data_IF_504998461714
#
_entry.id   IF_504998461714
#
_cell.length_a   1.000
_cell.length_b   1.000
_cell.length_c   1.000
_cell.angle_alpha   90.00
_cell.angle_beta   90.00
_cell.angle_gamma   90.00
#
_symmetry.space_group_name_H-M   'P 1'
#
loop_
_entity.id
_entity.type
_entity.pdbx_description
1 polymer ?
#
# COMPACT_ATOMS: atom_id res chain seq x y z
N UNK A 1 -13.63 13.64 20.10
CA UNK A 1 -12.21 13.87 20.30
C UNK A 1 -11.18 13.12 19.58
N UNK A 2 -10.04 13.62 18.52
CA UNK A 2 -9.36 13.25 17.68
C UNK A 2 -8.11 12.29 18.40
N UNK A 3 -7.32 11.49 17.56
CA UNK A 3 -6.30 9.87 18.26
C UNK A 3 -5.16 10.96 17.43
N UNK A 4 -4.31 11.51 18.35
CA UNK A 4 -3.34 12.07 17.40
C UNK A 4 -2.25 11.08 16.91
N UNK A 5 -1.98 11.23 15.70
CA UNK A 5 -1.30 10.15 14.47
C UNK A 5 0.04 10.66 14.06
N UNK A 6 1.19 9.66 14.49
CA UNK A 6 2.37 9.91 13.75
C UNK A 6 2.62 9.19 12.92
N UNK A 7 3.21 9.27 12.41
CA UNK A 7 3.84 8.66 10.67
C UNK A 7 5.16 8.47 10.57
N UNK A 8 5.82 7.38 11.73
CA UNK A 8 7.12 7.19 12.16
C UNK A 8 8.24 6.92 10.95
N UNK A 9 7.45 5.72 9.73
CA UNK A 9 8.21 5.62 8.36
C UNK A 9 6.58 5.33 7.53
N UNK A 10 7.30 5.52 6.43
CA UNK A 10 6.33 5.37 5.43
C UNK A 10 6.80 5.39 3.83
N UNK A 11 6.81 4.32 3.35
CA UNK A 11 7.15 4.84 1.95
C UNK A 11 6.87 5.65 0.78
N UNK A 12 7.69 6.56 0.20
CA UNK A 12 7.31 7.39 -0.74
C UNK A 12 6.48 7.27 -1.53
N UNK A 13 5.89 6.28 -2.24
CA UNK A 13 5.21 6.10 -3.09
C UNK A 13 3.76 6.17 -2.52
N UNK A 14 3.44 5.83 -1.10
CA UNK A 14 1.99 5.78 -0.63
C UNK A 14 2.28 6.94 0.37
N UNK A 15 3.43 7.56 1.44
CA UNK A 15 3.67 9.00 1.96
C UNK A 15 2.83 9.93 1.92
N UNK A 16 2.57 10.45 0.91
CA UNK A 16 1.31 11.63 0.21
C UNK A 16 0.15 11.17 0.40
N UNK A 17 -0.21 9.67 -0.13
CA UNK A 17 -1.46 9.27 0.12
C UNK A 17 -2.44 9.04 1.40
N UNK A 18 -1.39 8.53 2.26
CA UNK A 18 -1.64 8.10 3.44
C UNK A 18 -1.96 9.61 4.34
N UNK A 19 -0.80 10.70 4.44
CA UNK A 19 -1.28 11.89 4.93
C UNK A 19 -2.76 12.64 4.25
N UNK A 20 -2.65 12.36 2.96
CA UNK A 20 -4.12 12.84 3.12
C UNK A 20 -5.66 12.08 3.12
N UNK A 21 -5.65 11.07 3.73
CA UNK A 21 -6.34 10.52 4.20
C UNK A 21 -6.75 10.66 5.25
N UNK A 22 -5.63 10.66 6.26
CA UNK A 22 -5.39 11.04 7.91
C UNK A 22 -5.96 12.86 8.30
N UNK A 23 -5.45 13.59 6.97
CA UNK A 23 -5.85 14.75 7.03
C UNK A 23 -7.55 14.90 7.07
N UNK A 24 -8.38 14.04 5.96
CA UNK A 24 -10.09 13.83 5.83
C UNK A 24 -10.46 13.35 6.84
N UNK A 25 -9.63 12.29 7.65
CA UNK A 25 -10.78 11.56 9.27
C UNK A 25 -11.10 12.78 9.91
N UNK A 26 -12.05 12.06 10.21
CA UNK A 26 -12.96 12.49 11.36
C UNK A 26 -12.47 12.09 13.03
N UNK A 27 -11.65 10.95 13.08
CA UNK A 27 -10.73 10.45 13.91
C UNK A 27 -9.62 10.76 14.70
N UNK A 28 -9.05 11.02 13.42
CA UNK A 28 -7.41 11.39 13.57
C UNK A 28 -7.05 12.36 13.52
N UNK A 29 -6.18 13.17 14.03
CA UNK A 29 -5.38 14.34 13.71
C UNK A 29 -3.50 14.39 13.55
N UNK A 30 -3.08 14.57 12.76
CA UNK A 30 -1.53 14.78 12.81
C UNK A 30 -0.91 15.29 13.85
N UNK A 31 0.12 14.54 13.89
CA UNK A 31 1.26 15.20 14.83
C UNK A 31 2.47 14.76 14.27
N UNK A 32 3.41 15.63 14.52
CA UNK A 32 5.03 15.63 14.54
C UNK A 32 5.48 15.30 15.88
N UNK A 33 5.15 15.04 16.69
CA UNK A 33 5.13 14.57 18.17
C UNK A 33 4.93 13.65 18.21
N UNK A 34 6.12 12.56 17.93
CA UNK A 34 5.65 10.72 18.30
C UNK A 34 5.74 10.46 19.93
N UNK A 35 5.97 11.62 20.84
CA UNK A 35 5.28 11.33 22.38
C UNK A 35 3.96 11.31 22.76
N UNK A 36 3.69 12.52 22.09
CA UNK A 36 1.94 12.83 21.78
C UNK A 36 1.10 12.03 21.49
N UNK A 37 1.64 10.89 20.77
CA UNK A 37 0.45 10.14 19.86
C UNK A 37 -0.02 9.13 20.34
N UNK A 38 -1.38 9.08 20.35
CA UNK A 38 -2.07 8.04 20.23
C UNK A 38 -1.79 7.01 19.61
N UNK A 39 -1.37 7.08 18.13
CA UNK A 39 -1.26 6.00 17.10
C UNK A 39 -0.01 6.48 16.28
N UNK A 40 1.01 5.11 16.64
CA UNK A 40 2.09 5.40 15.55
C UNK A 40 2.27 4.12 14.36
N UNK A 41 2.35 5.27 12.81
CA UNK A 41 2.38 4.23 12.02
C UNK A 41 3.67 4.04 11.51
N UNK A 42 4.04 2.65 11.15
CA UNK A 42 5.51 2.27 10.38
C UNK A 42 5.13 1.59 9.19
N UNK A 43 5.67 1.77 8.33
CA UNK A 43 5.58 0.71 6.96
C UNK A 43 7.00 -0.14 7.40
N UNK A 44 6.69 -1.01 6.91
CA UNK A 44 7.69 -1.69 7.06
C UNK A 44 8.36 -2.56 5.58
N UNK A 45 7.30 -2.42 4.77
CA UNK A 45 7.36 -3.16 3.09
C UNK A 45 8.85 -2.71 2.49
N UNK A 46 9.47 -1.79 2.77
CA UNK A 46 10.52 -1.10 1.91
C UNK A 46 11.99 -1.73 2.53
N UNK A 47 11.68 -2.61 3.79
CA UNK A 47 12.79 -3.41 4.24
C UNK A 47 13.32 -1.95 5.29
N UNK A 48 12.74 -1.38 5.81
CA UNK A 48 13.62 -0.15 7.13
C UNK A 48 13.98 -1.41 8.76
N UNK A 49 15.11 -0.81 9.10
CA UNK A 49 14.60 -1.35 10.54
C UNK A 49 14.15 -0.66 11.35
N UNK A 50 13.00 -1.89 11.74
CA UNK A 50 11.90 -1.09 12.81
C UNK A 50 12.72 -1.38 14.28
N UNK A 51 13.48 -1.93 14.44
CA UNK A 51 14.14 -2.11 16.35
C UNK A 51 14.44 -0.35 16.39
N UNK A 52 15.16 0.38 15.89
CA UNK A 52 15.14 1.36 16.75
C UNK A 52 14.33 2.60 16.63
N UNK A 53 13.09 2.37 15.43
CA UNK A 53 11.69 3.19 15.61
C UNK A 53 10.98 2.46 16.87
N UNK A 54 10.84 1.55 17.19
CA UNK A 54 9.88 0.75 18.41
C UNK A 54 10.35 1.41 19.57
N UNK A 55 11.66 1.39 19.62
CA UNK A 55 11.83 1.69 20.92
C UNK A 55 11.77 3.81 21.43
N UNK A 56 11.13 3.73 20.49
CA UNK A 56 10.72 5.48 20.20
C UNK A 56 8.97 5.82 20.30
N UNK A 57 8.64 5.06 20.14
CA UNK A 57 6.89 4.86 20.46
C UNK A 57 6.38 4.82 21.91
N UNK A 58 5.61 5.63 22.24
CA UNK A 58 4.79 5.73 23.50
C UNK A 58 4.40 4.00 23.88
N UNK A 59 4.67 3.65 25.13
CA UNK A 59 4.33 2.49 25.34
C UNK A 59 2.27 2.35 25.50
N UNK A 60 1.62 3.47 25.64
CA UNK A 60 0.94 3.49 25.48
C UNK A 60 -0.45 4.03 23.81
N UNK A 61 0.64 4.16 22.82
CA UNK A 61 0.23 4.31 21.35
C UNK A 61 0.01 3.01 20.95
N UNK A 62 -0.74 3.42 20.56
CA UNK A 62 -1.18 2.08 19.29
C UNK A 62 -0.29 1.96 17.77
N UNK A 63 0.84 0.94 17.67
CA UNK A 63 1.86 0.76 17.14
C UNK A 63 1.07 -0.01 15.65
N UNK A 64 0.44 1.27 15.00
CA UNK A 64 -0.21 0.18 13.54
C UNK A 64 0.96 0.39 12.38
N UNK A 65 0.99 -1.40 12.46
CA UNK A 65 2.23 -1.66 11.14
C UNK A 65 1.18 -2.07 9.62
N UNK A 66 1.76 -1.30 8.83
CA UNK A 66 1.93 -1.68 7.42
C UNK A 66 2.62 -3.04 6.42
N UNK A 67 2.59 -3.89 6.58
CA UNK A 67 3.39 -4.92 5.66
C UNK A 67 2.55 -5.57 4.42
N UNK A 68 3.31 -6.25 4.18
CA UNK A 68 2.71 -6.70 2.86
C UNK A 68 1.72 -8.52 3.30
N UNK A 69 0.45 -8.42 2.55
CA UNK A 69 -0.39 -9.71 2.43
C UNK A 69 0.26 -11.02 2.19
N UNK A 70 -0.49 -11.93 2.26
CA UNK A 70 0.24 -13.57 2.29
C UNK A 70 0.82 -13.90 1.48
N UNK A 71 2.00 -14.63 1.27
CA UNK A 71 2.75 -14.55 -0.17
C UNK A 71 3.57 -13.58 -1.21
N UNK A 72 3.34 -12.66 -0.92
CA UNK A 72 4.47 -11.78 -1.94
C UNK A 72 6.02 -12.00 -1.57
N UNK A 73 6.26 -12.84 -0.18
CA UNK A 73 7.41 -12.56 1.04
C UNK A 73 7.46 -14.10 1.06
N UNK A 74 7.80 -15.13 0.24
CA UNK A 74 8.03 -16.44 0.60
C UNK A 74 9.78 -16.53 0.40
N UNK A 75 10.32 -15.52 1.52
CA UNK A 75 11.68 -16.05 1.98
C UNK A 75 11.26 -15.76 3.91
N UNK A 76 10.92 -17.20 4.41
CA UNK A 76 10.32 -17.10 5.30
C UNK A 76 11.07 -16.78 6.73
N UNK A 77 12.62 -16.23 6.75
CA UNK A 77 13.07 -15.64 7.47
C UNK A 77 13.17 -14.36 7.79
N UNK A 78 12.81 -13.28 6.89
CA UNK A 78 12.51 -12.07 7.32
C UNK A 78 11.53 -11.43 7.64
N UNK A 79 10.14 -12.20 7.30
CA UNK A 79 9.10 -11.81 8.28
C UNK A 79 8.33 -12.35 9.64
N UNK A 80 9.09 -13.48 9.86
CA UNK A 80 8.95 -14.14 11.07
C UNK A 80 9.90 -12.99 12.16
N UNK A 81 10.96 -12.48 11.69
CA UNK A 81 12.03 -11.45 12.47
C UNK A 81 10.97 -10.45 12.40
N UNK A 82 10.25 -9.69 11.68
CA UNK A 82 9.88 -8.56 11.27
C UNK A 82 8.47 -8.83 12.37
N UNK A 83 7.57 -9.56 12.49
CA UNK A 83 6.58 -9.86 13.62
C UNK A 83 7.38 -10.04 14.36
N UNK A 84 8.08 -10.61 14.83
CA UNK A 84 8.68 -11.40 16.29
C UNK A 84 9.39 -9.56 16.94
N UNK A 85 9.89 -8.78 16.04
CA UNK A 85 10.47 -7.70 16.55
C UNK A 85 9.23 -6.30 17.24
N UNK A 86 7.97 -6.64 15.93
CA UNK A 86 7.40 -5.86 17.04
C UNK A 86 6.14 -6.41 17.96
N UNK A 87 6.16 -8.44 17.74
CA UNK A 87 6.12 -9.05 18.88
C UNK A 87 6.71 -8.12 20.64
N UNK A 88 8.23 -7.97 20.23
CA UNK A 88 9.04 -7.28 21.89
C UNK A 88 8.30 -5.62 21.72
N UNK A 89 7.27 -5.07 21.11
CA UNK A 89 6.98 -3.77 22.19
C UNK A 89 6.57 -3.85 22.45
N UNK A 90 6.94 -3.60 24.06
CA UNK A 90 6.18 -3.45 25.09
C UNK A 90 4.61 -2.68 25.13
N UNK A 91 4.06 -2.51 24.07
CA UNK A 91 2.81 -2.05 23.90
C UNK A 91 1.64 -2.09 23.05
N UNK A 92 0.52 -1.73 22.99
CA UNK A 92 -0.24 -2.52 22.01
C UNK A 92 -0.14 -2.10 20.56
N UNK A 93 -0.46 -3.09 19.90
CA UNK A 93 0.31 -3.15 18.16
C UNK A 93 -1.21 -3.32 17.37
N UNK A 94 -0.97 -3.55 16.60
CA UNK A 94 -1.95 -3.64 15.00
C UNK A 94 -0.79 -3.83 13.92
N UNK A 95 -1.25 -5.07 13.22
CA UNK A 95 -0.33 -5.59 11.96
C UNK A 95 -1.65 -5.56 11.09
N UNK A 96 -1.26 -4.86 9.95
CA UNK A 96 -1.99 -4.92 8.61
C UNK A 96 -1.32 -5.78 7.26
N UNK A 97 -1.80 -6.41 7.26
CA UNK A 97 -0.83 -6.95 5.91
C UNK A 97 -1.71 -6.83 4.75
N UNK A 98 -1.06 -5.64 3.94
CA UNK A 98 -1.93 -5.54 2.84
C UNK A 98 -1.76 -6.17 1.21
N UNK A 99 -2.34 -6.31 1.46
CA UNK A 99 -2.30 -6.36 -0.86
C UNK A 99 -1.71 -4.84 -1.24
N UNK A 100 -1.33 -4.98 -2.69
CA UNK A 100 -0.96 -4.17 -2.86
C UNK A 100 -1.84 -2.71 -3.13
N UNK A 101 -1.71 -1.39 -2.89
CA UNK A 101 -2.52 -0.22 -2.67
C UNK A 101 -2.57 0.14 -4.22
N UNK A 102 -3.88 0.22 -4.86
CA UNK A 102 -4.12 0.53 -6.18
C UNK A 102 -3.85 2.29 -6.21
N UNK A 103 -3.37 2.95 -5.50
CA UNK A 103 -2.93 4.15 -5.51
C UNK A 103 -1.62 4.18 -5.98
N UNK A 104 -1.11 3.07 -6.39
CA UNK A 104 0.87 2.95 -6.60
C UNK A 104 0.87 2.67 -7.84
N UNK A 105 -1.14 2.16 -8.34
CA UNK A 105 -0.62 2.15 -10.13
C UNK A 105 -0.72 3.61 -10.35
N UNK A 106 -1.52 4.57 -10.16
CA UNK A 106 -1.43 6.33 -10.23
C UNK A 106 0.40 6.54 -10.51
N UNK A 107 1.05 6.34 -9.58
CA UNK A 107 2.65 6.37 -10.04
C UNK A 107 3.07 6.01 -11.22
N UNK A 108 2.95 4.30 -11.19
CA UNK A 108 2.90 3.92 -12.82
C UNK A 108 2.54 4.41 -13.95
N UNK A 109 1.42 5.07 -14.21
CA UNK A 109 0.86 5.75 -14.66
C UNK A 109 2.00 7.52 -15.33
N UNK A 110 2.67 7.66 -14.39
CA UNK A 110 3.79 8.46 -14.96
C UNK A 110 4.73 8.33 -16.00
N UNK A 111 4.96 6.34 -16.22
CA UNK A 111 5.62 6.17 -16.62
C UNK A 111 4.73 6.01 -18.29
N UNK A 112 4.14 5.83 -18.52
CA UNK A 112 2.85 5.80 -19.87
C UNK A 112 3.52 6.77 -20.71
N UNK A 113 4.34 5.61 -21.81
CA UNK A 113 5.01 6.05 -22.31
C UNK A 113 4.46 5.50 -24.13
N UNK A 114 4.20 6.30 -24.49
CA UNK A 114 3.30 5.63 -26.08
C UNK A 114 1.74 5.00 -25.79
N UNK A 115 1.21 5.17 -25.10
CA UNK A 115 0.26 4.80 -24.51
C UNK A 115 0.31 3.37 -23.49
N UNK A 116 1.25 3.03 -23.36
CA UNK A 116 2.09 1.85 -22.73
C UNK A 116 2.15 2.02 -21.63
N UNK A 117 2.08 1.06 -20.76
CA UNK A 117 2.44 0.80 -19.08
C UNK A 117 3.04 -0.14 -19.56
N UNK A 118 4.74 -0.27 -18.85
CA UNK A 118 5.56 -1.39 -18.85
C UNK A 118 6.04 -1.39 -17.60
N UNK A 119 5.76 -2.75 -17.04
CA UNK A 119 5.65 -2.85 -15.16
C UNK A 119 6.24 -4.76 -15.21
N UNK A 120 6.42 -4.54 -14.07
CA UNK A 120 6.27 -6.51 -13.67
C UNK A 120 5.19 -7.50 -12.93
N UNK A 121 4.32 -6.20 -12.75
CA UNK A 121 2.04 -7.13 -12.24
C UNK A 121 1.98 -7.84 -13.44
N UNK A 122 2.52 -8.99 -13.14
CA UNK A 122 1.95 -10.34 -14.25
C UNK A 122 0.82 -10.57 -14.24
N UNK A 123 0.20 -11.70 -15.24
CA UNK A 123 -1.07 -11.76 -15.30
C UNK A 123 -2.21 -12.55 -14.54
N UNK A 124 -1.86 -12.92 -13.36
CA UNK A 124 -2.58 -13.21 -12.38
C UNK A 124 -2.92 -11.91 -11.22
N UNK A 125 -2.76 -10.26 -11.74
CA UNK A 125 -2.84 -9.64 -11.09
C UNK A 125 -2.84 -8.87 -9.80
N UNK A 126 -3.86 -8.00 -8.98
CA UNK A 126 -3.79 -8.61 -7.90
C UNK A 126 -5.08 -7.85 -6.65
N UNK A 127 -5.25 -8.22 -5.84
CA UNK A 127 -6.58 -7.89 -4.97
C UNK A 127 -6.33 -6.67 -4.00
N UNK A 128 -6.45 -5.94 -5.03
CA UNK A 128 -5.94 -3.89 -5.30
C UNK A 128 -6.31 -3.47 -4.02
N UNK A 129 -5.64 -3.19 -2.93
CA UNK A 129 -5.97 -2.65 -1.89
C UNK A 129 -6.46 -1.06 -1.74
N UNK A 130 -7.53 -0.41 -0.93
CA UNK A 130 -7.61 1.10 -0.92
C UNK A 130 -6.93 1.56 0.79
N UNK A 131 -6.12 2.39 0.14
CA UNK A 131 -5.70 3.23 1.73
C UNK A 131 -6.59 3.66 2.19
N UNK A 132 -7.89 4.03 1.83
CA UNK A 132 -8.98 4.77 2.73
C UNK A 132 -9.36 3.46 3.70
N UNK A 133 -9.61 2.19 2.82
CA UNK A 133 -9.90 1.26 4.16
C UNK A 133 -8.69 0.58 4.82
N UNK A 134 -7.80 1.01 4.83
CA UNK A 134 -6.64 0.79 6.12
C UNK A 134 -7.01 1.68 7.00
N UNK A 135 -7.11 3.35 6.58
CA UNK A 135 -7.52 4.35 7.83
C UNK A 135 -8.83 3.85 8.26
N UNK A 136 -9.62 3.45 7.92
CA UNK A 136 -10.99 3.18 7.94
C UNK A 136 -10.98 1.73 9.15
N UNK A 137 -9.72 0.77 8.99
CA UNK A 137 -9.60 0.07 9.89
C UNK A 137 -8.87 0.42 11.17
N UNK A 138 -7.97 1.12 10.64
CA UNK A 138 -7.76 1.70 11.86
C UNK A 138 -8.28 2.58 12.82
N UNK A 139 -9.44 3.54 12.41
CA UNK A 139 -10.01 3.99 13.02
C UNK A 139 -10.94 2.91 13.87
N UNK A 140 -11.73 2.04 13.40
CA UNK A 140 -11.96 1.46 14.06
C UNK A 140 -11.57 0.05 15.43
N UNK A 141 -10.31 0.29 15.07
CA UNK A 141 -9.25 -0.69 16.08
C UNK A 141 -8.82 0.55 17.01
N UNK A 142 -8.73 1.56 17.23
CA UNK A 142 -8.16 2.37 18.18
C UNK A 142 -8.92 2.62 19.30
N UNK A 143 -10.38 2.78 19.09
CA UNK A 143 -11.01 2.84 20.45
C UNK A 143 -11.20 1.61 20.53
N UNK A 144 -11.12 0.49 20.27
CA UNK A 144 -11.23 -0.80 20.33
C UNK A 144 -10.67 -1.84 21.15
N UNK A 145 -10.33 -1.74 22.51
CA UNK A 145 -9.00 -2.89 22.85
C UNK A 145 -8.94 -4.23 22.65
N UNK A 146 -10.56 -4.16 21.80
CA UNK A 146 -10.68 -5.62 21.73
C UNK A 146 -9.95 -6.33 20.01
N UNK A 147 -9.47 -5.36 19.59
CA UNK A 147 -8.78 -5.07 17.79
C UNK A 147 -7.56 -5.01 18.32
N UNK A 148 -6.81 -4.84 19.45
CA UNK A 148 -5.33 -4.58 19.60
C UNK A 148 -5.01 -6.02 19.79
N UNK A 149 -3.10 -6.58 19.11
CA UNK A 149 -2.66 -7.53 19.13
C UNK A 149 -3.09 -8.28 18.28
N UNK A 150 -3.45 -7.74 17.27
CA UNK A 150 -4.04 -9.04 16.00
C UNK A 150 -3.28 -8.52 15.31
N UNK A 151 -3.32 -9.55 14.06
CA UNK A 151 -2.97 -8.99 12.69
C UNK A 151 -3.93 -9.81 11.74
N UNK A 152 -4.35 -8.41 10.61
CA UNK A 152 -4.98 -8.18 9.81
C UNK A 152 -4.53 -8.67 8.19
N UNK A 153 -5.72 -9.61 7.67
CA UNK A 153 -5.15 -9.65 6.39
C UNK A 153 -6.32 -8.65 5.34
N UNK A 154 -5.43 -7.74 4.57
CA UNK A 154 -6.50 -7.04 4.03
C UNK A 154 -6.48 -6.77 2.78
N UNK A 155 -7.27 -6.85 1.83
CA UNK A 155 -7.37 -6.81 0.36
C UNK A 155 -8.34 -6.09 -0.28
N UNK A 156 -8.41 -5.68 -1.61
CA UNK A 156 -9.80 -4.93 -2.42
C UNK A 156 -10.26 -6.43 -2.51
N UNK A 157 -11.88 -5.84 -3.49
CA UNK A 157 -12.83 -6.97 -3.35
C UNK A 157 -12.79 -7.73 -4.24
N UNK A 158 -11.83 -7.44 -5.12
CA UNK A 158 -11.47 -9.05 -6.66
C UNK A 158 -10.20 -8.65 -7.12
N UNK A 159 -9.68 -9.56 -8.06
CA UNK A 159 -8.50 -9.67 -7.98
C UNK A 159 -8.29 -8.89 -9.71
N UNK A 160 -7.76 -7.83 -10.08
CA UNK A 160 -7.79 -7.40 -11.07
C UNK A 160 -6.37 -7.34 -11.92
N UNK A 161 -5.85 -7.81 -13.29
CA UNK A 161 -4.37 -8.03 -13.91
C UNK A 161 -4.55 -6.40 -14.50
N UNK A 162 -3.44 -6.42 -15.29
CA UNK A 162 -2.99 -4.91 -15.79
C UNK A 162 -3.70 -4.72 -16.94
N UNK A 163 -4.03 -5.78 -17.98
CA UNK A 163 -4.95 -5.67 -18.62
C UNK A 163 -6.63 -4.82 -18.39
N UNK A 164 -6.75 -5.48 -17.58
CA UNK A 164 -8.52 -4.88 -17.18
C UNK A 164 -8.05 -3.76 -16.21
N UNK A 165 -7.09 -3.04 -15.76
CA UNK A 165 -7.01 -1.90 -15.21
C UNK A 165 -6.64 -0.93 -16.46
N UNK A 166 -6.10 -1.65 -17.38
CA UNK A 166 -5.53 -0.69 -18.37
C UNK A 166 -7.44 -0.48 -19.36
N UNK A 167 -8.12 -1.12 -19.33
CA UNK A 167 -9.32 -1.44 -19.52
C UNK A 167 -10.36 -0.37 -19.06
N UNK A 168 -10.22 -0.53 -17.42
CA UNK A 168 -10.86 0.87 -16.42
C UNK A 168 -10.24 1.63 -17.10
N UNK A 169 -9.44 2.16 -17.38
CA UNK A 169 -8.63 3.47 -17.89
C UNK A 169 -9.03 4.13 -19.20
N UNK A 170 -8.73 3.00 -20.09
CA UNK A 170 -9.46 3.55 -21.15
C UNK A 170 -10.92 4.19 -21.29
N UNK A 171 -11.97 3.08 -20.90
CA UNK A 171 -13.20 3.80 -20.52
C UNK A 171 -13.44 4.83 -19.73
N UNK A 172 -12.75 5.61 -18.69
CA UNK A 172 -12.96 6.67 -18.05
C UNK A 172 -11.95 7.79 -19.07
N UNK A 173 -10.59 7.65 -19.41
CA UNK A 173 -10.47 8.73 -20.26
C UNK A 173 -10.39 9.11 -21.85
N UNK A 174 -11.45 7.77 -22.36
CA UNK A 174 -11.44 7.69 -23.66
C UNK A 174 -10.29 7.92 -24.59
N UNK A 175 -9.33 6.82 -24.34
CA UNK A 175 -7.95 7.26 -25.21
C UNK A 175 -7.34 5.53 -24.69
N UNK A 176 -6.67 5.07 -25.57
CA UNK A 176 -5.83 3.47 -25.56
C UNK A 176 -5.18 3.83 -24.63
N UNK A 177 -5.16 2.54 -23.67
CA UNK A 177 -4.08 2.43 -22.78
C UNK A 177 -3.67 0.81 -22.99
N UNK A 178 -2.32 0.41 -23.04
CA UNK A 178 -1.76 -0.79 -23.45
C UNK A 178 -1.16 -0.93 -22.30
N UNK A 179 -1.01 -2.57 -21.62
CA UNK A 179 0.24 -2.59 -20.64
C UNK A 179 1.44 -4.20 -21.76
N UNK A 180 2.23 -3.90 -20.97
CA UNK A 180 3.55 -4.59 -21.29
C UNK A 180 3.94 -5.56 -20.07
N UNK A 181 3.97 -6.93 -19.74
CA UNK A 181 4.84 -7.74 -18.97
C UNK A 181 6.38 -7.35 -18.89
N UNK A 182 7.07 -6.58 -18.03
CA UNK A 182 8.61 -6.84 -17.85
C UNK A 182 9.25 -7.77 -17.08
N UNK A 183 9.83 -8.44 -17.61
CA UNK A 183 10.94 -9.60 -16.66
C UNK A 183 11.51 -8.43 -15.76
N UNK A 184 11.99 -9.39 -14.21
CA UNK A 184 12.32 -8.45 -13.13
C UNK A 184 13.40 -7.87 -13.88
N UNK A 185 14.19 -8.05 -14.44
CA UNK A 185 15.68 -7.26 -15.12
C UNK A 185 15.48 -6.35 -16.01
N UNK A 186 14.65 -6.37 -16.72
CA UNK A 186 13.93 -5.72 -17.91
C UNK A 186 13.56 -4.23 -17.18
N UNK A 187 12.55 -4.58 -15.65
CA UNK A 187 12.03 -3.35 -15.21
C UNK A 187 13.17 -2.83 -14.18
N UNK A 188 13.88 -3.11 -13.76
CA UNK A 188 14.95 -3.02 -13.13
C UNK A 188 15.59 -2.16 -13.53
N UNK A 189 16.03 -2.20 -15.15
CA UNK A 189 17.25 -1.40 -16.03
C UNK A 189 15.98 -0.05 -16.15
N UNK A 190 14.95 -0.47 -16.20
CA UNK A 190 13.79 0.76 -16.81
C UNK A 190 13.53 1.63 -15.70
N UNK A 191 13.49 1.53 -14.13
CA UNK A 191 13.66 2.22 -13.23
C UNK A 191 14.86 2.55 -12.81
N UNK A 192 16.25 2.15 -12.90
CA UNK A 192 16.86 2.55 -13.02
C UNK A 192 17.91 3.85 -13.77
N UNK A 193 17.35 3.91 -14.82
CA UNK A 193 17.11 4.76 -15.71
C UNK A 193 16.25 5.94 -15.51
N UNK A 194 15.01 5.91 -14.35
CA UNK A 194 14.87 7.48 -14.17
C UNK A 194 15.18 7.82 -12.39
N UNK A 195 16.32 7.35 -12.63
CA UNK A 195 17.52 7.72 -11.65
C UNK A 195 16.86 7.08 -10.01
N UNK A 196 16.21 5.96 -9.68
CA UNK A 196 16.12 5.10 -8.65
C UNK A 196 17.87 4.30 -8.60
N UNK A 197 17.77 3.94 -7.42
CA UNK A 197 18.97 2.74 -7.04
C UNK A 197 18.82 1.28 -7.76
N UNK A 198 19.54 0.63 -7.81
CA UNK A 198 19.48 -0.48 -8.63
C UNK A 198 18.44 -1.28 -7.11
N UNK A 199 19.03 -1.54 -5.83
CA UNK A 199 18.67 -2.42 -4.40
C UNK A 199 17.15 -1.85 -4.69
N UNK A 200 16.94 -0.63 -4.25
CA UNK A 200 15.26 -0.50 -4.43
C UNK A 200 14.65 -0.89 -6.19
N UNK A 201 15.22 -1.00 -6.77
CA UNK A 201 14.71 -1.23 -8.28
C UNK A 201 14.14 -2.44 -8.06
N UNK A 202 15.05 -3.54 -7.86
CA UNK A 202 15.21 -4.97 -7.85
C UNK A 202 14.69 -5.31 -7.10
N UNK A 203 14.26 -4.72 -5.24
CA UNK A 203 13.04 -5.06 -4.81
C UNK A 203 11.83 -4.88 -5.12
N UNK A 204 11.51 -3.67 -5.91
CA UNK A 204 10.19 -3.17 -6.24
C UNK A 204 9.75 -4.04 -7.85
N UNK A 205 10.73 -4.60 -8.53
CA UNK A 205 10.36 -5.31 -9.65
C UNK A 205 10.34 -6.94 -9.08
N UNK A 206 10.82 -7.46 -8.18
CA UNK A 206 10.39 -8.89 -7.36
C UNK A 206 9.22 -8.91 -6.60
N UNK A 207 8.69 -7.77 -6.10
CA UNK A 207 7.89 -7.62 -5.15
C UNK A 207 6.72 -8.09 -5.87
N UNK A 208 6.36 -6.77 -7.48
CA UNK A 208 5.74 -6.85 -8.08
C UNK A 208 5.41 -8.19 -8.99
N UNK A 209 6.41 -9.08 -9.54
CA UNK A 209 6.01 -10.20 -10.18
C UNK A 209 5.79 -10.93 -9.22
N UNK A 210 6.14 -11.42 -7.83
CA UNK A 210 5.60 -12.51 -7.12
C UNK A 210 4.43 -12.56 -6.52
N UNK A 211 3.77 -11.10 -6.09
CA UNK A 211 2.64 -10.79 -5.67
C UNK A 211 1.33 -11.01 -6.65
N UNK A 212 2.12 -11.26 -8.29
CA UNK A 212 1.21 -12.06 -9.31
C UNK A 212 1.03 -13.27 -9.48
N UNK A 213 1.96 -13.69 -8.97
CA UNK A 213 1.91 -15.32 -9.11
C UNK A 213 0.89 -16.46 -8.28
N UNK A 214 0.62 -17.21 -8.22
CA UNK A 214 -0.16 -18.55 -8.07
C UNK A 214 1.09 -18.07 -6.79
N UNK A 215 -0.03 -19.02 -5.71
CA UNK A 215 -0.01 -19.12 -4.25
C UNK A 215 1.23 -18.02 -3.08
N UNK A 216 1.40 -17.12 -4.23
CA UNK A 216 1.85 -15.63 -3.60
C UNK A 216 0.99 -14.52 -3.50
N UNK A 217 -0.21 -14.69 -4.70
CA UNK A 217 -1.20 -13.36 -4.69
C UNK A 217 -1.94 -13.90 -3.36
N UNK A 218 -2.35 -13.01 -2.83
CA UNK A 218 -3.29 -12.16 -1.43
C UNK A 218 -4.78 -12.53 -2.55
N UNK A 219 -5.53 -13.63 -1.87
CA UNK A 219 -6.91 -13.70 -2.41
C UNK A 219 -7.79 -13.18 -1.53
N UNK A 220 -8.88 -11.94 -2.33
CA UNK A 220 -10.04 -11.05 -0.97
C UNK A 220 -10.41 -12.11 -0.38
N UNK A 221 -10.69 -11.42 0.98
CA UNK A 221 -10.64 -11.54 2.58
C UNK A 221 -12.30 -10.72 3.08
N UNK A 222 -12.62 -11.42 3.47
CA UNK A 222 -13.79 -11.24 4.60
C UNK A 222 -13.44 -9.60 5.56
N UNK A 223 -11.88 -9.72 5.91
CA UNK A 223 -11.56 -8.88 6.85
C UNK A 223 -11.94 -7.76 7.10
N UNK A 224 -12.33 -6.58 6.14
CA UNK A 224 -12.71 -5.66 5.73
C UNK A 224 -14.16 -5.09 6.48
N UNK A 225 -14.69 -6.52 5.44
CA UNK A 225 -16.55 -6.70 5.93
C UNK A 225 -16.54 -6.53 7.06
N UNK A 226 -15.94 -7.69 8.17
CA UNK A 226 -15.92 -7.98 9.33
C UNK A 226 -15.97 -6.35 10.40
N UNK A 227 -14.94 -6.26 10.16
CA UNK A 227 -14.17 -4.88 10.94
C UNK A 227 -15.13 -3.62 10.36
N UNK A 228 -15.74 -3.63 9.36
CA UNK A 228 -16.14 -1.96 8.94
C UNK A 228 -17.53 -2.28 8.81
N UNK A 229 -18.42 -3.24 8.55
CA UNK A 229 -19.55 -3.56 8.39
C UNK A 229 -20.09 -3.71 7.26
N UNK A 230 -19.08 -2.90 6.00
CA UNK A 230 -19.10 -2.82 4.18
C UNK A 230 -17.73 -3.71 3.96
N UNK A 231 -18.46 -3.84 2.36
CA UNK A 231 -17.08 -4.48 1.62
C UNK A 231 -16.12 -3.33 1.15
N UNK A 232 -15.01 -3.82 1.25
CA UNK A 232 -13.56 -3.13 0.92
C UNK A 232 -14.06 -2.60 -0.44
N UNK A 233 -13.60 -0.75 -0.96
CA UNK A 233 -13.76 -0.53 -2.23
C UNK A 233 -13.06 -1.07 -3.18
N UNK A 234 -13.77 -1.29 -4.30
CA UNK A 234 -13.13 -1.65 -5.91
C UNK A 234 -12.44 -0.73 -6.64
N UNK A 235 -11.16 -1.14 -7.04
CA UNK A 235 -10.30 -0.36 -7.60
C UNK A 235 -11.10 1.01 -8.77
N UNK A 236 -12.23 0.62 -9.30
CA UNK A 236 -12.92 1.61 -10.06
C UNK A 236 -13.31 2.93 -9.36
N UNK A 237 -13.89 2.98 -7.77
CA UNK A 237 -13.79 3.44 -6.98
C UNK A 237 -12.88 4.72 -6.61
N UNK A 238 -11.71 4.34 -6.94
CA UNK A 238 -10.61 5.05 -5.97
C UNK A 238 -9.54 5.18 -7.18
N UNK A 239 -9.26 4.74 -8.15
CA UNK A 239 -8.12 4.76 -9.19
C UNK A 239 -8.77 5.82 -10.29
N UNK A 240 -9.97 6.26 -10.64
CA UNK A 240 -10.44 6.74 -12.05
C UNK A 240 -10.47 8.60 -11.28
N UNK A 241 -11.04 9.00 -10.34
CA UNK A 241 -11.09 10.41 -10.03
C UNK A 241 -9.78 11.22 -10.22
N UNK A 242 -8.41 10.56 -9.27
CA UNK A 242 -6.92 11.53 -9.27
C UNK A 242 -6.77 11.09 -10.42
N UNK A 243 -7.10 10.02 -11.54
CA UNK A 243 -6.44 9.87 -13.02
C UNK A 243 -6.64 11.01 -13.82
N UNK A 244 -8.13 11.62 -13.52
CA UNK A 244 -8.36 12.78 -14.64
C UNK A 244 -7.41 13.88 -14.69
N UNK A 245 -7.25 14.10 -13.40
CA UNK A 245 -6.17 15.32 -12.79
C UNK A 245 -4.68 14.68 -13.78
N UNK A 246 -4.09 13.83 -13.28
CA UNK A 246 -3.09 13.14 -13.64
C UNK A 246 -2.88 13.03 -15.04
N UNK A 247 -3.82 12.72 -15.71
CA UNK A 247 -4.04 13.19 -17.95
C UNK A 247 -4.07 14.32 -18.36
N UNK A 248 -4.78 15.27 -17.15
CA UNK A 248 -4.65 16.25 -17.94
C UNK A 248 -3.25 17.22 -17.96
N UNK A 249 -2.77 16.94 -16.53
CA UNK A 249 -1.23 17.31 -15.96
C UNK A 249 -0.38 16.69 -17.55
N UNK A 250 -0.25 15.49 -18.07
CA UNK A 250 0.30 14.61 -18.51
C UNK A 250 0.09 15.25 -20.42
N UNK A 251 -0.46 15.42 -20.76
CA UNK A 251 -1.04 15.72 -21.87
C UNK A 251 -0.38 17.60 -22.33
N UNK A 252 -0.86 17.77 -21.04
CA UNK A 252 -0.14 19.56 -21.17
C UNK A 252 1.33 19.74 -21.19
N UNK A 253 2.30 18.30 -20.53
CA UNK A 253 3.93 18.36 -20.68
C UNK A 253 4.09 17.61 -22.32
N UNK A 254 3.20 16.90 -23.14
CA UNK A 254 3.35 16.31 -24.31
C UNK A 254 2.89 17.31 -25.24
N UNK A 255 2.61 18.10 -25.12
CA UNK A 255 2.33 19.26 -26.45
C UNK A 255 3.62 20.59 -26.16
#
# INVERSE_FOLDING_TARGET
>A
MKYAVHIASVRSALHHHLILELQSSTVFELTEDATRSDVVIIDVVDGQDTTDLAARIPRTALCVVLSTAQGAQDHDATRADEHTALETLQGPWLILRCAPFGQELLTSLRYLYNETIFTSWGPGGAAWLDLHDVVAVMEAAVGDTTRRNVAYDLTGPEVLNMEQVCHLIEQHINSSVFYVELDEDQHVQAMARTGLSETYARRRAQYMHLTTQDGYRAQPTETILRALGRQPRPLRDYLLDPLSEIVAQARDQWG
#
